data_IF_920759344956
#
_entry.id   IF_920759344956
#
_cell.length_a   1.000
_cell.length_b   1.000
_cell.length_c   1.000
_cell.angle_alpha   90.00
_cell.angle_beta   90.00
_cell.angle_gamma   90.00
#
_symmetry.space_group_name_H-M   'P 1'
#
loop_
_entity.id
_entity.type
_entity.pdbx_description
1 polymer ?
#
# COMPACT_ATOMS: atom_id res chain seq x y z
N UNK A 1 10.97 -11.47 16.97
CA UNK A 1 11.17 -10.23 16.25
C UNK A 1 11.51 -10.38 14.27
N UNK A 2 12.34 -11.06 14.07
CA UNK A 2 12.72 -11.34 12.86
C UNK A 2 11.50 -11.70 11.95
N UNK A 3 11.14 -13.12 12.30
CA UNK A 3 9.34 -13.65 11.41
C UNK A 3 8.39 -12.17 11.48
N UNK A 4 8.05 -11.41 12.89
CA UNK A 4 7.53 -11.08 12.68
C UNK A 4 7.45 -9.27 11.66
N UNK A 5 8.89 -8.97 11.37
CA UNK A 5 9.76 -7.92 10.66
C UNK A 5 8.82 -8.66 9.42
N UNK A 6 9.63 -9.60 8.86
CA UNK A 6 9.77 -10.46 7.68
C UNK A 6 8.23 -10.74 7.12
N UNK A 7 7.25 -10.64 8.45
CA UNK A 7 5.92 -10.84 7.58
C UNK A 7 5.17 -9.34 7.40
N UNK A 8 5.71 -8.83 8.24
CA UNK A 8 5.42 -7.27 7.86
C UNK A 8 5.74 -6.58 6.84
N UNK A 9 6.82 -7.07 6.63
CA UNK A 9 7.70 -6.56 5.25
C UNK A 9 6.32 -6.94 4.05
N UNK A 10 6.47 -8.56 3.76
CA UNK A 10 5.50 -9.23 2.61
C UNK A 10 4.32 -8.69 2.77
N UNK A 11 3.80 -8.16 4.00
CA UNK A 11 2.14 -7.84 4.24
C UNK A 11 1.94 -6.20 3.04
N UNK A 12 3.13 -5.26 3.61
CA UNK A 12 3.52 -4.37 3.11
C UNK A 12 3.54 -4.30 1.32
N UNK A 13 4.63 -5.22 0.86
CA UNK A 13 4.11 -5.47 -0.21
C UNK A 13 2.92 -5.82 -1.18
N UNK A 14 2.13 -6.50 -0.37
CA UNK A 14 0.85 -6.72 -1.10
C UNK A 14 0.38 -5.90 -0.99
N UNK A 15 0.03 -5.07 0.17
CA UNK A 15 -1.11 -4.12 0.43
C UNK A 15 -0.12 -2.61 -0.59
N UNK A 16 0.68 -2.56 -0.81
CA UNK A 16 1.74 -1.54 -1.93
C UNK A 16 1.25 -2.07 -3.42
N UNK A 17 0.87 -3.10 -3.85
CA UNK A 17 0.61 -4.31 -4.88
C UNK A 17 -0.94 -3.74 -5.41
N UNK A 18 -1.89 -3.92 -4.43
CA UNK A 18 -3.27 -3.62 -4.32
C UNK A 18 -3.68 -2.08 -4.19
N UNK A 19 -2.73 -1.09 -3.92
CA UNK A 19 -2.78 0.14 -4.53
C UNK A 19 -2.50 0.53 -5.37
N UNK A 20 -1.43 -0.27 -6.22
CA UNK A 20 -0.93 0.07 -7.42
C UNK A 20 -2.27 -0.22 -8.50
N UNK A 21 -2.68 -1.37 -8.47
CA UNK A 21 -4.02 -1.63 -9.08
C UNK A 21 -5.29 -0.90 -9.04
N UNK A 22 -5.49 -0.54 -7.59
CA UNK A 22 -6.43 1.24 -7.63
C UNK A 22 -5.81 2.04 -8.48
N UNK A 23 -4.94 2.26 -8.64
CA UNK A 23 -4.61 3.85 -9.42
C UNK A 23 -4.74 2.84 -10.81
N UNK A 24 -4.27 1.77 -11.17
CA UNK A 24 -4.47 1.39 -12.55
C UNK A 24 -5.56 1.32 -13.24
N UNK A 25 -6.44 1.28 -12.34
CA UNK A 25 -7.92 1.50 -12.40
C UNK A 25 -8.50 2.80 -12.46
N UNK A 26 -7.82 3.86 -11.47
CA UNK A 26 -8.01 5.09 -11.81
C UNK A 26 -7.71 5.65 -13.06
N UNK A 27 -6.55 5.27 -13.39
CA UNK A 27 -6.10 5.73 -14.98
C UNK A 27 -7.05 5.35 -16.18
N UNK A 28 -7.53 4.24 -16.08
CA UNK A 28 -8.44 3.45 -16.87
C UNK A 28 -9.38 4.24 -16.74
N UNK A 29 -9.87 4.58 -15.71
CA UNK A 29 -11.67 5.11 -15.58
C UNK A 29 -11.54 6.73 -16.09
N UNK A 30 -10.32 7.33 -16.02
CA UNK A 30 -9.85 8.70 -17.04
C UNK A 30 -9.32 8.23 -18.43
N UNK A 31 -9.45 7.31 -19.06
CA UNK A 31 -9.78 7.34 -20.36
C UNK A 31 -11.34 6.99 -20.27
N UNK A 32 -11.99 6.29 -19.97
CA UNK A 32 -13.44 6.31 -19.98
C UNK A 32 -14.05 7.61 -19.19
N UNK A 33 -13.64 8.39 -19.23
CA UNK A 33 -13.87 9.91 -18.36
C UNK A 33 -15.32 9.53 -17.41
N UNK A 34 -14.78 8.35 -16.64
CA UNK A 34 -15.66 8.13 -15.59
C UNK A 34 -15.15 9.03 -14.26
N UNK A 35 -15.00 10.17 -13.85
CA UNK A 35 -14.79 11.14 -13.08
C UNK A 35 -15.13 10.71 -11.51
N UNK A 36 -16.36 10.38 -11.27
CA UNK A 36 -16.67 10.05 -9.64
C UNK A 36 -16.50 8.14 -9.35
N UNK A 37 -15.47 7.32 -10.90
CA UNK A 37 -15.28 6.22 -9.83
C UNK A 37 -14.01 6.47 -10.36
N UNK A 38 -13.09 7.34 -10.99
CA UNK A 38 -11.66 7.68 -10.61
C UNK A 38 -11.46 8.40 -9.17
N UNK A 39 -12.49 9.24 -8.54
CA UNK A 39 -12.33 9.60 -7.55
C UNK A 39 -12.08 8.65 -6.26
N UNK A 40 -13.35 7.39 -6.71
CA UNK A 40 -13.12 6.59 -5.75
C UNK A 40 -11.70 5.97 -5.87
N UNK A 41 -11.18 5.30 -7.09
CA UNK A 41 -10.13 4.36 -7.47
C UNK A 41 -8.66 5.02 -6.75
N UNK A 42 -8.94 6.23 -6.76
CA UNK A 42 -7.76 7.23 -5.62
C UNK A 42 -7.71 7.24 -4.49
N UNK A 43 -8.78 7.61 -3.83
CA UNK A 43 -9.22 7.38 -2.76
C UNK A 43 -8.99 6.44 -2.00
N UNK A 44 -9.39 4.98 -2.44
CA UNK A 44 -8.69 3.61 -2.27
C UNK A 44 -7.39 3.50 -2.11
N UNK A 45 -6.64 3.35 -3.49
CA UNK A 45 -5.11 3.57 -4.14
C UNK A 45 -4.17 4.69 -2.74
N UNK A 46 -5.10 5.47 -2.48
CA UNK A 46 -4.39 6.38 -1.55
C UNK A 46 -4.09 5.78 -0.26
N UNK A 47 -5.22 5.40 0.34
CA UNK A 47 -5.55 4.64 1.51
C UNK A 47 -4.70 3.73 1.81
N UNK A 48 -4.52 2.40 0.77
CA UNK A 48 -4.05 1.72 0.55
C UNK A 48 -2.44 1.71 0.73
N UNK A 49 -1.72 2.85 -0.13
CA UNK A 49 -0.69 3.35 -0.08
C UNK A 49 0.11 3.68 0.83
N UNK A 50 -0.84 4.21 1.58
CA UNK A 50 -0.45 5.33 3.11
C UNK A 50 -0.78 4.13 4.28
N UNK A 51 -1.28 2.76 4.37
CA UNK A 51 -1.36 1.74 5.08
C UNK A 51 0.37 1.14 4.72
N UNK A 52 0.23 0.51 3.52
CA UNK A 52 1.71 -0.02 3.12
C UNK A 52 2.82 0.66 3.77
N UNK A 53 3.06 1.87 3.59
CA UNK A 53 4.23 3.12 3.67
C UNK A 53 4.27 2.73 5.31
N UNK A 54 3.11 2.85 6.24
CA UNK A 54 3.42 2.39 7.39
C UNK A 54 3.61 0.95 8.12
N UNK A 55 3.27 -0.13 7.57
CA UNK A 55 3.45 -1.26 7.40
C UNK A 55 4.84 -1.47 7.55
N UNK A 56 5.71 -0.81 5.87
CA UNK A 56 7.06 -1.10 6.07
C UNK A 56 7.48 -0.23 7.04
N UNK A 57 7.17 0.89 7.21
CA UNK A 57 7.75 1.83 8.87
C UNK A 57 8.34 0.67 9.85
N UNK A 58 7.01 0.51 9.78
CA UNK A 58 7.13 -0.72 11.63
C UNK A 58 7.71 -1.95 11.38
N UNK A 59 7.73 -2.26 9.92
CA UNK A 59 8.69 -3.65 9.76
C UNK A 59 10.39 -3.47 9.97
N UNK A 60 10.69 -2.02 9.70
CA UNK A 60 12.10 -1.49 9.21
C UNK A 60 12.42 -1.12 11.24
N UNK A 61 11.45 -0.66 11.97
CA UNK A 61 11.67 -0.07 13.32
C UNK A 61 11.58 -1.21 13.96
N UNK A 62 11.19 -2.42 13.91
CA UNK A 62 11.09 -3.25 14.94
C UNK A 62 11.97 -4.58 14.23
N UNK A 63 13.14 -4.22 13.04
CA UNK A 63 14.17 -4.88 12.50
C UNK A 63 15.12 -4.07 13.41
N UNK A 64 15.54 -2.95 13.49
CA UNK A 64 16.18 -1.89 14.10
C UNK A 64 16.14 -2.21 15.64
N UNK A 65 15.52 -1.94 16.12
CA UNK A 65 14.94 -2.03 17.79
C UNK A 65 15.52 -4.19 18.47
N UNK A 66 14.92 -5.05 17.20
CA UNK A 66 15.17 -5.99 17.32
C UNK A 66 16.38 -6.71 17.46
N UNK A 67 17.47 -5.96 16.80
CA UNK A 67 19.34 -6.13 16.86
C UNK A 67 19.64 -5.12 17.62
N UNK A 68 19.20 -4.76 18.64
CA UNK A 68 19.71 -4.04 20.03
C UNK A 68 19.89 -5.09 21.11
#
# INVERSE_FOLDING_TARGET
MRFVSDFLFFAGFGLLFIAIVFFDLGTRAIKKKQNQKKKFYDKKGWQFLSVSLGAFAVSILLALIGRG
#
